data_IF_604391570066
#
_entry.id   IF_604391570066
#
_cell.length_a   1.000
_cell.length_b   1.000
_cell.length_c   1.000
_cell.angle_alpha   90.00
_cell.angle_beta   90.00
_cell.angle_gamma   90.00
#
_symmetry.space_group_name_H-M   'P 1'
#
loop_
_entity.id
_entity.type
_entity.pdbx_description
1 polymer ?
#
# COMPACT_ATOMS: atom_id res chain seq x y z
N UNK A 1 -4.08 -3.43 8.90
CA UNK A 1 -4.31 -4.72 9.00
C UNK A 1 -2.84 -5.58 9.35
N UNK A 2 -1.95 -4.80 8.62
CA UNK A 2 -0.91 -5.88 9.22
C UNK A 2 -0.33 -6.01 10.77
N UNK A 3 -0.04 -5.11 11.45
CA UNK A 3 0.16 -5.12 12.92
C UNK A 3 -0.82 -5.92 13.66
N UNK A 4 -1.98 -6.08 13.25
CA UNK A 4 -3.32 -5.81 13.96
C UNK A 4 -3.37 -4.95 15.10
N UNK A 5 -2.86 -4.16 15.03
CA UNK A 5 -2.82 -2.75 15.77
C UNK A 5 -3.72 -1.86 15.67
N UNK A 6 -4.27 -0.51 16.09
CA UNK A 6 -5.76 0.62 15.93
C UNK A 6 -5.21 1.55 15.12
N UNK A 7 -5.76 2.34 14.52
CA UNK A 7 -5.37 3.43 13.54
C UNK A 7 -6.64 4.05 14.12
N UNK A 8 -6.75 5.70 15.11
CA UNK A 8 -7.64 6.46 14.89
C UNK A 8 -6.97 7.64 14.38
N UNK A 9 -8.05 8.26 13.76
CA UNK A 9 -7.46 9.63 13.46
C UNK A 9 -8.92 10.68 14.17
N UNK A 10 -7.96 11.80 15.41
CA UNK A 10 -8.62 12.00 15.91
C UNK A 10 -9.48 13.21 15.41
N UNK A 11 -10.83 13.06 16.19
CA UNK A 11 -11.81 14.03 16.13
C UNK A 11 -11.75 15.67 16.46
N UNK A 12 -11.31 15.36 17.80
CA UNK A 12 -10.99 16.55 18.37
C UNK A 12 -9.24 16.43 18.81
N UNK A 13 -8.28 17.39 18.81
CA UNK A 13 -7.64 17.38 18.96
C UNK A 13 -7.30 17.83 20.71
N UNK A 14 -8.28 18.41 20.78
CA UNK A 14 -8.17 18.67 22.91
C UNK A 14 -8.05 17.79 23.26
N UNK A 15 -9.04 16.71 22.81
CA UNK A 15 -9.10 15.42 23.62
C UNK A 15 -8.28 14.17 23.36
N UNK A 16 -7.23 14.66 22.49
CA UNK A 16 -6.11 13.77 22.48
C UNK A 16 -5.24 12.78 23.23
N UNK A 17 -4.87 13.37 24.69
CA UNK A 17 -4.43 12.65 25.53
C UNK A 17 -5.67 11.67 26.17
N UNK A 18 -6.72 11.82 26.55
CA UNK A 18 -7.79 10.66 26.53
C UNK A 18 -8.53 10.01 25.56
N UNK A 19 -7.83 10.25 24.22
CA UNK A 19 -7.86 8.88 22.98
C UNK A 19 -6.44 8.03 23.59
N UNK A 20 -5.39 8.63 24.07
CA UNK A 20 -3.85 7.83 24.05
C UNK A 20 -4.09 7.30 25.19
N UNK A 21 -4.97 7.51 26.37
CA UNK A 21 -4.97 6.72 27.50
C UNK A 21 -5.92 5.83 27.30
N UNK A 22 -6.71 5.92 26.75
CA UNK A 22 -8.08 4.61 26.55
C UNK A 22 -7.59 3.60 25.85
N UNK A 23 -6.40 4.22 24.50
CA UNK A 23 -6.90 3.32 23.04
C UNK A 23 -5.34 2.66 23.29
N UNK A 24 -3.90 3.45 23.83
CA UNK A 24 -3.17 3.01 23.85
C UNK A 24 -2.13 2.30 24.91
N UNK A 25 -2.89 3.07 26.26
CA UNK A 25 -2.36 2.66 27.61
C UNK A 25 -2.67 0.93 28.01
N UNK A 26 -3.67 0.77 27.54
CA UNK A 26 -3.99 -0.45 28.25
C UNK A 26 -3.69 -2.07 27.13
N UNK A 27 -3.64 -3.13 28.28
CA UNK A 27 -2.69 -4.02 26.89
C UNK A 27 -3.50 -4.64 26.46
N UNK A 28 -2.88 -5.34 25.40
CA UNK A 28 -3.46 -6.22 24.42
C UNK A 28 -4.19 -6.60 24.54
N UNK A 29 -4.80 -7.41 25.26
CA UNK A 29 -5.56 -8.91 25.89
C UNK A 29 -7.11 -7.82 26.32
N UNK A 30 -6.46 -6.66 27.54
CA UNK A 30 -7.50 -5.74 28.11
C UNK A 30 -8.34 -5.12 26.74
N UNK A 31 -7.65 -4.30 25.70
CA UNK A 31 -8.03 -4.07 24.35
C UNK A 31 -9.54 -4.73 23.72
N UNK A 32 -9.31 -6.49 23.92
CA UNK A 32 -10.36 -6.85 23.13
C UNK A 32 -11.94 -7.11 24.03
N UNK A 33 -11.76 -6.29 25.18
CA UNK A 33 -13.32 -6.31 26.09
C UNK A 33 -13.44 -4.58 25.87
N UNK A 34 -12.98 -3.58 25.03
CA UNK A 34 -12.82 -2.46 25.22
C UNK A 34 -13.55 -1.88 23.84
N UNK A 35 -14.67 -1.69 23.85
CA UNK A 35 -15.44 -1.16 22.80
C UNK A 35 -14.46 -0.12 21.83
N UNK A 36 -13.75 -0.80 20.97
CA UNK A 36 -12.59 0.15 20.40
C UNK A 36 -13.51 0.42 19.08
N UNK A 37 -12.71 1.71 18.37
CA UNK A 37 -13.65 2.58 17.05
C UNK A 37 -13.58 0.91 16.06
N UNK A 38 -13.72 2.04 15.10
CA UNK A 38 -14.40 0.54 14.16
C UNK A 38 -12.76 0.65 13.41
N UNK A 39 -12.50 -0.76 12.48
CA UNK A 39 -11.06 -0.30 11.66
C UNK A 39 -11.70 0.31 10.26
N UNK A 40 -11.10 1.45 9.96
CA UNK A 40 -11.11 2.25 8.47
C UNK A 40 -10.59 0.98 7.76
N UNK A 41 -11.50 0.34 6.31
CA UNK A 41 -10.78 0.04 5.33
C UNK A 41 -9.70 0.38 4.79
N UNK A 42 -8.86 -0.11 4.54
CA UNK A 42 -7.50 0.84 3.81
C UNK A 42 -7.19 0.12 2.31
N UNK A 43 -7.45 1.01 1.86
CA UNK A 43 -7.32 0.38 0.08
C UNK A 43 -5.15 0.19 -0.15
N UNK A 44 -5.22 -1.25 -0.26
CA UNK A 44 -4.01 -1.94 -0.24
C UNK A 44 -3.67 -1.65 -1.81
N UNK A 45 -4.14 -1.09 -2.95
CA UNK A 45 -4.01 -1.11 -4.11
C UNK A 45 -2.29 -0.87 -4.62
N UNK A 46 -2.05 -1.30 -5.48
CA UNK A 46 -0.45 -0.18 -6.18
C UNK A 46 -0.93 0.83 -6.44
N UNK A 47 0.03 1.78 -6.17
CA UNK A 47 0.12 2.93 -7.05
C UNK A 47 1.06 2.72 -8.37
N UNK A 48 0.73 3.00 -9.30
CA UNK A 48 1.62 2.87 -10.76
C UNK A 48 2.67 4.35 -10.56
N UNK A 49 3.75 3.91 -10.93
CA UNK A 49 4.49 4.95 -11.08
C UNK A 49 4.73 5.84 -11.80
N UNK A 50 4.06 5.89 -13.44
CA UNK A 50 3.70 6.74 -14.23
C UNK A 50 2.92 8.12 -13.66
N UNK A 51 1.82 7.13 -12.96
CA UNK A 51 0.45 8.74 -13.01
C UNK A 51 0.46 8.80 -11.73
N UNK A 52 0.92 7.84 -10.41
CA UNK A 52 0.44 8.03 -9.03
C UNK A 52 -0.63 7.45 -8.87
N UNK A 53 -1.38 6.80 -9.82
CA UNK A 53 -2.89 6.43 -9.48
C UNK A 53 -2.85 5.39 -8.75
N UNK A 54 -4.02 4.46 -7.96
CA UNK A 54 -3.83 3.40 -7.46
C UNK A 54 -4.40 2.49 -9.13
N UNK A 55 -4.19 1.20 -9.10
CA UNK A 55 -4.64 0.04 -10.13
C UNK A 55 -4.87 -1.03 -9.36
N UNK A 56 -5.74 -1.57 -10.14
CA UNK A 56 -5.89 -2.98 -9.61
C UNK A 56 -5.30 -4.57 -10.45
N UNK A 57 -5.20 -3.54 -12.28
CA UNK A 57 -4.36 -4.20 -13.21
C UNK A 57 -3.42 -3.44 -13.96
N UNK A 58 -1.95 -4.35 -14.04
CA UNK A 58 -0.91 -3.41 -14.52
C UNK A 58 0.63 -4.24 -14.56
N UNK A 59 1.57 -3.94 -15.67
CA UNK A 59 2.85 -4.19 -15.63
C UNK A 59 3.86 -4.09 -14.49
N UNK A 60 4.91 -4.99 -14.12
CA UNK A 60 5.91 -5.44 -13.11
C UNK A 60 6.92 -5.37 -14.45
N UNK A 61 8.08 -3.87 -13.77
CA UNK A 61 9.58 -4.17 -14.61
C UNK A 61 10.23 -5.50 -13.60
N UNK A 62 10.32 -6.63 -14.32
CA UNK A 62 11.45 -8.12 -13.71
C UNK A 62 12.67 -7.17 -13.00
N UNK A 63 13.16 -6.33 -13.53
CA UNK A 63 14.51 -6.14 -12.97
C UNK A 63 14.32 -4.92 -11.98
N UNK A 64 13.72 -4.35 -11.44
CA UNK A 64 13.31 -3.48 -10.50
C UNK A 64 12.17 -3.08 -9.78
N UNK A 65 11.25 -4.89 -9.93
CA UNK A 65 9.50 -4.69 -9.88
C UNK A 65 8.61 -3.36 -9.92
N UNK A 66 9.38 -2.57 -10.29
CA UNK A 66 8.69 -1.01 -10.31
C UNK A 66 7.37 -1.51 -11.44
N UNK A 67 5.85 -1.05 -10.90
CA UNK A 67 4.51 -1.44 -11.50
C UNK A 67 4.03 -0.19 -12.28
N UNK A 68 3.62 0.00 -13.17
CA UNK A 68 3.19 0.28 -14.55
C UNK A 68 1.43 0.06 -14.91
N UNK A 69 0.79 1.54 -15.07
CA UNK A 69 -0.57 1.36 -15.80
C UNK A 69 -0.56 0.92 -16.56
N UNK A 70 0.62 1.08 -17.78
CA UNK A 70 -0.21 1.64 -19.48
C UNK A 70 1.68 0.37 -20.16
N UNK A 71 1.47 0.21 -21.01
CA UNK A 71 2.97 -0.68 -22.08
C UNK A 71 3.74 0.26 -22.61
N UNK A 72 4.97 0.97 -21.41
CA UNK A 72 5.86 1.42 -21.73
C UNK A 72 6.92 0.60 -22.58
N UNK A 73 7.52 1.58 -23.86
CA UNK A 73 8.85 0.43 -24.24
C UNK A 73 10.08 0.56 -23.43
N UNK A 74 10.24 1.06 -22.40
CA UNK A 74 11.40 0.97 -21.34
C UNK A 74 10.58 1.26 -19.87
N UNK A 75 11.55 1.04 -18.72
CA UNK A 75 11.16 1.35 -17.63
C UNK A 75 11.61 2.80 -17.03
N UNK A 76 10.95 3.41 -16.45
CA UNK A 76 11.43 5.04 -16.27
C UNK A 76 12.36 5.03 -15.19
N UNK A 77 12.23 3.96 -14.03
CA UNK A 77 13.17 3.66 -12.97
C UNK A 77 14.52 3.70 -13.17
N UNK A 78 14.69 1.81 -13.87
CA UNK A 78 16.13 1.51 -14.42
C UNK A 78 16.14 1.25 -15.54
N UNK A 79 15.55 2.52 -16.65
CA UNK A 79 15.88 2.44 -17.81
C UNK A 79 16.14 1.17 -19.17
N UNK A 80 16.00 -0.07 -18.24
CA UNK A 80 15.97 -1.49 -19.06
C UNK A 80 14.56 -1.19 -20.25
N UNK A 81 14.95 -1.56 -21.21
CA UNK A 81 14.21 -1.40 -22.81
C UNK A 81 13.15 -3.04 -22.24
N UNK A 82 12.07 -3.01 -22.84
CA UNK A 82 10.85 -3.95 -22.70
C UNK A 82 10.93 -4.79 -24.01
N UNK A 83 11.65 -5.72 -24.29
CA UNK A 83 11.18 -5.98 -25.35
C UNK A 83 10.02 -7.21 -25.82
N UNK A 84 9.61 -6.57 -27.03
CA UNK A 84 8.47 -7.53 -27.20
C UNK A 84 8.20 -8.87 -27.71
N UNK A 85 9.86 -8.86 -28.34
CA UNK A 85 10.36 -10.30 -28.87
C UNK A 85 11.32 -11.20 -27.50
N UNK A 86 10.92 -11.52 -26.72
CA UNK A 86 11.71 -12.44 -25.62
C UNK A 86 13.19 -12.79 -25.75
N UNK A 87 13.91 -11.37 -25.91
CA UNK A 87 15.51 -12.10 -26.23
C UNK A 87 16.15 -10.62 -25.39
N UNK A 88 15.80 -10.08 -24.47
CA UNK A 88 16.62 -9.33 -23.33
C UNK A 88 15.57 -9.57 -22.53
N UNK A 89 16.47 -9.30 -20.66
CA UNK A 89 15.74 -9.70 -19.83
C UNK A 89 14.97 -8.54 -19.44
N UNK A 90 13.67 -8.25 -19.49
CA UNK A 90 12.57 -7.60 -19.69
C UNK A 90 11.12 -8.22 -19.64
N UNK A 91 10.70 -9.19 -19.61
CA UNK A 91 9.56 -9.56 -19.68
C UNK A 91 8.19 -8.82 -18.52
N UNK A 92 7.44 -8.10 -18.78
CA UNK A 92 6.29 -7.97 -17.97
C UNK A 92 5.10 -8.82 -17.85
N UNK A 93 5.37 -8.77 -16.39
CA UNK A 93 3.86 -9.57 -15.62
C UNK A 93 2.95 -8.58 -15.49
N UNK A 94 1.82 -9.57 -15.76
CA UNK A 94 0.61 -8.68 -15.06
C UNK A 94 0.32 -8.89 -13.72
N UNK A 95 0.01 -7.63 -13.03
CA UNK A 95 -0.30 -8.10 -11.35
C UNK A 95 -1.72 -8.18 -11.69
N UNK A 96 -1.94 -9.19 -11.10
CA UNK A 96 -3.59 -10.00 -10.15
C UNK A 96 -3.12 -10.02 -9.12
#
# INVERSE_FOLDING_TARGET
DLTSGIYLRVPDPNGLLQYLLWLYLTDKELRKMLALPTKMAVDYRPACFCHHKLIDTGYVCSVCLSIYCDNTSACSTCRSAFDANGSTDGSKRPLR
#
